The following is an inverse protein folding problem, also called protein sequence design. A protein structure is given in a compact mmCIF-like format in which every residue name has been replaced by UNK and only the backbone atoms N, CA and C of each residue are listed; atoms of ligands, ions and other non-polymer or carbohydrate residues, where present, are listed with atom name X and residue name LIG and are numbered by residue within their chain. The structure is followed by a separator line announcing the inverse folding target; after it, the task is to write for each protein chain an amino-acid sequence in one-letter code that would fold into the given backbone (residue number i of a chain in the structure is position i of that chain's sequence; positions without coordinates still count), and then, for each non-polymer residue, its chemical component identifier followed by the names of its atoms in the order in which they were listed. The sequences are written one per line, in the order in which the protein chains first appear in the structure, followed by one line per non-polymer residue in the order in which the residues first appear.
data_IF_874501633781
#
_entry.id   IF_874501633781
#
_cell.length_a   1.000
_cell.length_b   1.000
_cell.length_c   1.000
_cell.angle_alpha   90.00
_cell.angle_beta   90.00
_cell.angle_gamma   90.00
#
_symmetry.space_group_name_H-M   'P 1'
#
loop_
_entity.id
_entity.type
_entity.pdbx_description
1 polymer ?
#
# COMPACT_ATOMS: atom_id res chain seq x y z
N UNK A 1 -9.60 -20.75 -6.26
CA UNK A 1 -9.18 -19.95 -5.32
C UNK A 1 -9.41 -19.51 -3.94
N UNK A 2 -10.77 -19.81 -3.73
CA UNK A 2 -11.29 -19.75 -2.30
C UNK A 2 -11.27 -20.65 -1.14
N UNK A 3 -11.19 -21.88 -2.12
CA UNK A 3 -11.56 -22.88 -1.12
C UNK A 3 -9.87 -23.28 0.03
N UNK A 4 -8.91 -23.14 -0.66
CA UNK A 4 -7.45 -23.07 -0.15
C UNK A 4 -7.28 -22.45 0.93
N UNK A 5 -7.96 -21.50 0.82
CA UNK A 5 -7.54 -20.03 2.26
C UNK A 5 -7.97 -20.96 3.32
N UNK A 6 -8.82 -21.64 3.56
CA UNK A 6 -9.38 -21.76 4.43
C UNK A 6 -8.80 -22.95 5.43
N UNK A 7 -7.90 -23.41 5.24
CA UNK A 7 -7.44 -24.31 6.00
C UNK A 7 -6.15 -23.87 7.09
N UNK A 8 -5.84 -22.68 6.78
CA UNK A 8 -4.82 -22.38 7.17
C UNK A 8 -5.54 -20.83 8.77
N UNK A 9 -6.12 -21.38 9.91
CA UNK A 9 -5.65 -20.28 11.25
C UNK A 9 -4.81 -19.75 10.97
N UNK A 10 -4.35 -18.10 9.96
CA UNK A 10 -3.27 -18.05 10.48
C UNK A 10 -3.15 -16.29 10.81
N UNK A 11 -2.04 -16.49 11.62
CA UNK A 11 -1.64 -15.06 11.95
C UNK A 11 -0.83 -13.81 10.91
N UNK A 12 -0.99 -12.87 11.04
CA UNK A 12 -0.46 -11.81 9.67
C UNK A 12 0.62 -11.44 9.54
N UNK A 13 1.49 -12.67 9.93
CA UNK A 13 2.87 -13.11 9.28
C UNK A 13 2.69 -13.51 7.95
N UNK A 14 1.89 -14.27 7.61
CA UNK A 14 1.25 -15.56 6.32
C UNK A 14 1.31 -14.31 5.34
N UNK A 15 0.29 -13.08 5.32
CA UNK A 15 0.33 -11.57 4.35
C UNK A 15 1.40 -11.38 3.64
N UNK A 16 2.38 -11.26 4.57
CA UNK A 16 3.82 -10.64 4.01
C UNK A 16 4.77 -11.70 3.40
N UNK A 17 4.42 -12.64 3.87
CA UNK A 17 4.65 -14.21 2.84
C UNK A 17 4.39 -14.77 1.27
N UNK A 18 3.32 -14.38 1.45
CA UNK A 18 1.88 -14.86 0.56
C UNK A 18 2.31 -13.63 -0.18
N UNK A 19 2.09 -12.13 -0.02
CA UNK A 19 2.42 -10.92 -0.68
C UNK A 19 4.11 -11.12 -1.42
N UNK A 20 5.03 -11.54 -0.75
CA UNK A 20 6.01 -11.85 -1.20
C UNK A 20 6.66 -13.19 -1.97
N UNK A 21 6.06 -14.31 -1.62
CA UNK A 21 6.46 -15.49 -2.38
C UNK A 21 5.31 -15.83 -3.56
N UNK A 22 4.08 -15.51 -3.61
CA UNK A 22 2.57 -15.65 -4.22
C UNK A 22 2.60 -14.15 -5.03
N UNK A 23 2.18 -13.48 -4.68
CA UNK A 23 1.93 -12.21 -5.29
C UNK A 23 2.86 -10.88 -5.73
N UNK A 24 4.16 -10.84 -4.98
CA UNK A 24 5.07 -10.19 -5.71
C UNK A 24 5.79 -10.37 -6.78
N UNK A 25 6.15 -12.04 -7.20
CA UNK A 25 5.92 -13.12 -7.82
C UNK A 25 5.45 -13.21 -9.00
N UNK A 26 4.38 -13.67 -8.92
CA UNK A 26 2.79 -12.99 -10.00
C UNK A 26 2.85 -11.23 -10.50
N UNK A 27 3.33 -10.50 -9.56
CA UNK A 27 3.33 -9.11 -10.21
C UNK A 27 4.76 -8.58 -10.79
N UNK A 28 5.68 -9.02 -10.52
CA UNK A 28 6.80 -9.68 -11.15
C UNK A 28 7.39 -10.13 -12.51
N UNK A 29 6.69 -11.58 -12.01
CA UNK A 29 6.28 -12.45 -13.94
C UNK A 29 5.25 -12.13 -14.34
N UNK A 30 4.16 -11.54 -14.13
CA UNK A 30 2.94 -10.94 -15.13
C UNK A 30 3.74 -9.54 -15.14
N UNK A 31 4.60 -9.21 -14.71
CA UNK A 31 5.76 -7.89 -15.29
C UNK A 31 5.39 -8.09 -16.66
N UNK A 32 5.80 -9.00 -17.52
CA UNK A 32 5.70 -8.98 -19.07
C UNK A 32 4.00 -9.12 -19.74
N UNK A 33 3.26 -9.44 -18.73
CA UNK A 33 1.78 -9.41 -19.12
C UNK A 33 0.92 -8.23 -19.27
N UNK A 34 1.43 -7.63 -18.16
CA UNK A 34 0.28 -5.98 -17.84
C UNK A 34 1.43 -5.03 -18.45
N UNK A 35 2.97 -5.21 -18.35
CA UNK A 35 3.46 -4.58 -19.34
C UNK A 35 3.18 -4.67 -21.12
N UNK A 36 3.50 -5.83 -21.13
CA UNK A 36 2.76 -6.40 -22.71
C UNK A 36 1.00 -5.67 -23.05
N UNK A 37 0.62 -5.75 -22.20
CA UNK A 37 -0.57 -4.74 -22.19
C UNK A 37 -0.70 -3.73 -22.51
N UNK A 38 -0.06 -3.16 -21.78
CA UNK A 38 0.31 -1.33 -22.27
C UNK A 38 1.07 -1.36 -23.56
N UNK A 39 1.85 -2.01 -23.52
CA UNK A 39 2.69 -1.61 -24.38
C UNK A 39 2.09 -2.01 -25.87
N UNK A 40 0.81 -2.83 -26.11
CA UNK A 40 -0.10 -3.10 -27.13
C UNK A 40 -0.83 -2.43 -27.35
N UNK A 41 -1.58 -1.68 -26.40
CA UNK A 41 -2.54 -0.88 -25.82
C UNK A 41 -1.36 0.44 -26.98
N UNK A 42 -0.22 0.32 -26.03
CA UNK A 42 0.51 1.98 -26.95
C UNK A 42 0.84 1.37 -28.29
N UNK A 43 1.09 0.43 -28.96
CA UNK A 43 1.30 0.10 -30.44
C UNK A 43 0.22 0.29 -31.09
N UNK A 44 -1.28 0.02 -30.41
CA UNK A 44 -2.50 0.44 -31.30
C UNK A 44 -2.39 2.00 -31.64
N UNK A 45 -1.89 3.31 -30.65
CA UNK A 45 -1.69 4.16 -31.24
C UNK A 45 -2.83 4.87 -29.89
N UNK A 46 -2.93 4.26 -28.59
CA UNK A 46 -3.61 4.58 -27.22
C UNK A 46 -3.12 5.70 -27.18
N UNK A 47 -4.00 7.24 -26.84
CA UNK A 47 -3.60 8.58 -26.26
C UNK A 47 -2.70 7.79 -24.71
N UNK A 48 -2.20 8.85 -24.31
CA UNK A 48 -1.19 8.79 -23.03
C UNK A 48 -2.21 8.57 -22.02
N UNK A 49 -3.56 9.89 -22.27
CA UNK A 49 -4.41 9.87 -20.90
C UNK A 49 -5.21 8.21 -21.03
N UNK A 50 -5.69 7.59 -21.90
CA UNK A 50 -6.48 6.62 -22.03
C UNK A 50 -5.57 5.48 -21.23
N UNK A 51 -4.25 5.70 -21.56
CA UNK A 51 -2.76 4.59 -20.90
C UNK A 51 -2.84 4.96 -19.39
N UNK A 52 -3.04 5.69 -18.99
CA UNK A 52 -2.87 6.35 -17.74
C UNK A 52 -4.79 6.20 -16.60
N UNK A 53 -5.42 5.76 -17.38
CA UNK A 53 -6.81 5.64 -17.36
C UNK A 53 -6.69 3.32 -16.88
N UNK A 54 -5.92 3.43 -17.80
CA UNK A 54 -6.01 1.63 -17.82
C UNK A 54 -5.28 1.58 -16.66
N UNK A 55 -3.68 1.90 -16.72
CA UNK A 55 -2.75 1.86 -15.17
C UNK A 55 -3.78 2.53 -14.02
N UNK A 56 -4.28 3.49 -13.50
CA UNK A 56 -5.23 3.56 -12.75
C UNK A 56 -6.52 2.58 -11.90
N UNK A 57 -6.64 1.54 -13.13
CA UNK A 57 -7.56 0.91 -13.14
C UNK A 57 -8.05 -0.10 -12.54
N UNK A 58 -6.89 -0.61 -13.23
CA UNK A 58 -6.33 -2.15 -13.20
C UNK A 58 -5.08 -2.50 -12.37
N UNK A 59 -4.00 -1.89 -12.25
CA UNK A 59 -2.53 -1.98 -12.31
C UNK A 59 -2.40 -1.59 -10.87
N UNK A 60 -2.96 0.06 -10.11
CA UNK A 60 -2.77 0.56 -9.29
C UNK A 60 -3.60 -0.02 -8.29
N UNK A 61 -4.72 -0.50 -8.41
CA UNK A 61 -5.60 -1.01 -7.33
C UNK A 61 -5.31 -2.44 -6.97
N UNK A 62 -4.71 -3.13 -8.13
CA UNK A 62 -4.09 -4.32 -7.38
C UNK A 62 -2.54 -4.20 -6.94
N UNK A 63 -1.92 -3.19 -6.89
CA UNK A 63 -0.66 -2.99 -6.06
C UNK A 63 -1.30 -2.33 -4.46
N UNK A 64 -2.45 -1.48 -4.87
CA UNK A 64 -2.90 -0.96 -3.40
C UNK A 64 -3.78 -1.76 -2.58
N UNK A 65 -4.25 -2.80 -3.06
CA UNK A 65 -5.66 -3.48 -2.43
C UNK A 65 -5.13 -4.59 -1.32
N UNK A 66 -3.82 -4.58 -0.48
CA UNK A 66 -3.24 -5.09 0.64
C UNK A 66 -2.31 -4.57 0.88
N UNK A 67 -2.23 -2.82 0.48
CA UNK A 67 -0.86 -2.21 0.75
C UNK A 67 -0.87 -1.89 2.73
N UNK A 68 -2.33 -1.61 3.00
CA UNK A 68 -2.10 -1.32 4.79
C UNK A 68 -1.63 -1.76 5.51
N UNK A 69 -1.84 -3.12 5.18
CA UNK A 69 -1.60 -4.69 5.66
C UNK A 69 -0.03 -4.51 6.10
N UNK A 70 0.54 -4.78 4.78
CA UNK A 70 2.51 -5.31 4.46
C UNK A 70 3.35 -4.25 4.27
N UNK A 71 2.21 -2.94 4.27
CA UNK A 71 3.51 -1.19 3.68
C UNK A 71 4.44 -1.02 4.83
N UNK A 72 3.88 -1.22 6.05
CA UNK A 72 4.59 -0.73 7.33
C UNK A 72 5.52 -1.73 7.36
N UNK A 73 5.83 -2.77 7.02
CA UNK A 73 6.87 -3.96 7.17
C UNK A 73 7.49 -4.39 6.35
N UNK A 74 7.81 -3.08 5.01
CA UNK A 74 8.42 -3.28 3.94
C UNK A 74 9.72 -2.49 4.27
N UNK A 75 11.32 -3.33 3.44
CA UNK A 75 12.40 -3.03 3.83
C UNK A 75 12.32 -1.73 2.16
N UNK A 76 13.46 -1.00 2.64
CA UNK A 76 14.09 0.24 1.82
C UNK A 76 14.21 -0.55 0.04
N UNK A 77 14.82 -0.97 0.29
CA UNK A 77 15.04 -2.14 -1.06
C UNK A 77 13.73 -3.04 -1.72
N UNK A 78 12.94 -3.56 -0.67
CA UNK A 78 11.13 -3.79 -1.29
C UNK A 78 10.71 -2.75 -1.76
N UNK A 79 10.59 -1.30 -1.06
CA UNK A 79 10.06 -0.34 -1.46
C UNK A 79 10.45 0.23 -3.06
N UNK A 80 11.38 0.27 -3.08
CA UNK A 80 12.25 0.05 -4.41
C UNK A 80 11.78 -0.62 -5.89
N UNK A 81 11.67 -1.89 -5.17
CA UNK A 81 11.65 -3.06 -6.32
C UNK A 81 9.94 -2.52 -6.57
N UNK A 82 9.40 -2.28 -5.63
CA UNK A 82 7.86 -1.76 -5.89
C UNK A 82 7.80 -0.87 -6.67
N UNK A 83 8.57 0.36 -6.72
CA UNK A 83 8.62 1.67 -7.36
C UNK A 83 9.52 0.94 -8.39
N UNK A 84 9.86 0.18 -8.97
CA UNK A 84 10.16 -0.08 -10.20
C UNK A 84 9.66 -0.01 -11.22
N UNK A 85 8.12 -0.71 -10.71
CA UNK A 85 6.70 -1.29 -11.53
C UNK A 85 6.38 0.04 -11.67
N UNK A 86 5.73 0.98 -11.04
CA UNK A 86 5.43 2.23 -11.07
C UNK A 86 6.27 3.01 -12.47
N UNK A 87 7.22 3.00 -12.08
CA UNK A 87 8.70 3.87 -13.00
C UNK A 87 8.55 3.09 -14.51
N UNK A 88 8.25 1.37 -14.64
CA UNK A 88 7.93 1.17 -15.72
C UNK A 88 7.09 1.56 -15.98
N UNK A 89 5.70 1.70 -15.82
CA UNK A 89 4.44 2.28 -16.29
C UNK A 89 4.39 3.05 -17.08
N UNK A 90 4.85 4.05 -16.19
CA UNK A 90 4.92 5.54 -16.36
C UNK A 90 5.76 5.70 -17.60
N UNK A 91 7.16 4.98 -18.25
CA UNK A 91 8.08 4.61 -19.03
C UNK A 91 7.14 4.38 -20.53
N UNK A 92 6.51 3.28 -19.94
CA UNK A 92 5.31 2.78 -21.46
C UNK A 92 4.33 3.63 -21.70
N UNK A 93 3.76 4.66 -20.56
CA UNK A 93 2.71 5.27 -21.01
C UNK A 93 3.04 7.00 -21.82
N UNK A 94 4.45 7.60 -21.15
CA UNK A 94 4.81 8.73 -21.54
C UNK A 94 5.86 8.60 -22.69
N UNK A 95 6.50 7.57 -23.02
CA UNK A 95 6.79 6.92 -23.62
C UNK A 95 8.39 8.19 -24.65
N UNK A 96 8.64 8.38 -25.68
CA UNK A 96 9.58 9.43 -25.56
C UNK A 96 9.80 10.71 -24.71
N UNK A 97 8.47 11.12 -23.94
CA UNK A 97 8.26 12.05 -23.25
C UNK A 97 8.69 11.82 -21.98
N UNK A 98 8.94 10.50 -21.76
CA UNK A 98 9.52 10.45 -20.44
C UNK A 98 11.11 10.81 -20.07
N UNK A 99 11.59 11.86 -19.25
CA UNK A 99 12.35 12.27 -19.15
C UNK A 99 13.16 11.69 -17.55
N UNK A 100 12.52 12.12 -16.77
CA UNK A 100 13.10 11.62 -15.43
C UNK A 100 11.48 11.09 -14.09
N UNK A 101 11.27 10.92 -13.44
CA UNK A 101 10.69 10.02 -12.46
C UNK A 101 10.00 11.17 -11.87
N UNK A 102 10.48 12.03 -11.67
CA UNK A 102 9.56 13.44 -11.08
C UNK A 102 8.78 14.36 -11.54
N UNK A 103 9.36 14.34 -13.18
CA UNK A 103 8.73 14.57 -14.21
C UNK A 103 7.85 13.90 -14.36
N UNK A 104 7.66 12.93 -14.46
CA UNK A 104 6.71 11.68 -14.61
C UNK A 104 5.47 11.81 -13.82
N UNK A 105 5.76 11.65 -12.62
CA UNK A 105 4.79 12.17 -11.94
C UNK A 105 3.94 13.59 -11.52
N UNK A 106 4.79 14.59 -12.17
CA UNK A 106 3.90 15.94 -12.27
C UNK A 106 2.82 15.87 -14.01
N UNK A 107 3.60 15.29 -14.58
CA UNK A 107 2.99 15.41 -16.17
C UNK A 107 1.65 13.91 -16.30
N UNK A 108 1.72 13.02 -15.25
CA UNK A 108 0.96 12.34 -14.83
C UNK A 108 -0.22 12.55 -13.67
N UNK A 109 0.24 13.64 -12.92
CA UNK A 109 -0.55 13.99 -11.79
C UNK A 109 -0.97 12.84 -11.13
N UNK A 110 0.29 11.73 -10.44
CA UNK A 110 0.19 10.83 -9.98
C UNK A 110 1.11 10.88 -8.70
N UNK A 111 0.52 10.48 -7.69
CA UNK A 111 1.70 10.37 -6.59
C UNK A 111 2.70 9.08 -6.45
N UNK A 112 3.50 9.14 -5.29
CA UNK A 112 4.74 8.32 -5.18
C UNK A 112 3.84 7.30 -4.81
N UNK A 113 4.03 5.81 -5.23
CA UNK A 113 3.47 4.77 -4.76
C UNK A 113 3.84 4.82 -2.83
N UNK A 114 4.26 5.29 -2.49
CA UNK A 114 5.01 4.98 -1.17
C UNK A 114 4.11 6.42 -0.51
N UNK A 115 3.44 7.53 -0.79
CA UNK A 115 2.38 8.49 -0.44
C UNK A 115 0.97 7.72 -0.43
N UNK A 116 0.80 7.11 -1.63
CA UNK A 116 -0.24 6.26 -1.96
C UNK A 116 -0.84 5.10 -0.69
N UNK A 117 0.61 4.39 -0.28
CA UNK A 117 0.28 3.37 0.85
C UNK A 117 -0.01 4.04 2.07
N UNK A 118 1.04 5.32 2.23
CA UNK A 118 0.87 6.00 3.45
C UNK A 118 -0.71 6.78 3.51
N UNK A 119 -1.13 6.92 2.52
CA UNK A 119 -2.89 7.96 2.50
C UNK A 119 -3.20 6.42 2.69
N UNK A 120 -3.57 5.38 1.52
CA UNK A 120 -4.33 4.22 1.97
C UNK A 120 -4.24 3.53 3.19
N UNK A 121 -3.17 3.41 4.16
CA UNK A 121 -3.13 2.89 5.46
C UNK A 121 -3.79 4.22 6.33
N UNK A 122 -3.86 5.80 6.02
CA UNK A 122 -4.70 6.41 6.72
C UNK A 122 -5.99 6.14 7.36
N UNK A 123 -6.74 5.97 5.82
CA UNK A 123 -8.29 5.99 5.62
C UNK A 123 -8.52 4.20 5.94
N UNK A 124 -7.50 3.17 5.94
CA UNK A 124 -7.88 2.33 6.67
C UNK A 124 -8.22 2.37 7.76
N UNK A 125 -7.09 3.38 8.93
CA UNK A 125 -7.15 3.15 10.06
C UNK A 125 -8.47 3.99 10.51
N UNK A 126 -8.83 5.05 9.74
CA UNK A 126 -10.06 6.02 9.80
C UNK A 126 -10.89 5.17 9.80
N UNK A 127 -11.55 3.83 8.87
CA UNK A 127 -12.70 3.44 9.02
C UNK A 127 -12.70 2.14 9.82
N UNK A 128 -11.28 1.70 10.09
CA UNK A 128 -11.82 0.97 11.69
C UNK A 128 -11.81 1.68 12.91
N UNK A 129 -11.64 2.87 12.98
CA UNK A 129 -12.29 3.63 13.91
C UNK A 129 -13.76 3.68 13.91
N UNK A 130 -14.65 4.13 12.72
CA UNK A 130 -15.77 4.64 12.59
C UNK A 130 -16.56 2.75 12.65
N UNK A 131 -15.82 2.13 12.36
CA UNK A 131 -16.63 0.49 12.46
C UNK A 131 -16.56 -0.39 13.53
N UNK A 132 -17.66 -0.45 13.87
CA UNK A 132 -17.88 -1.23 15.33
C UNK A 132 -17.55 -2.38 15.47
N UNK A 133 -17.49 -2.96 14.27
CA UNK A 133 -17.41 -4.52 13.53
C UNK A 133 -15.78 -5.20 14.07
N UNK A 134 -14.60 -4.21 13.35
CA UNK A 134 -13.63 -4.23 13.64
C UNK A 134 -12.90 -2.90 14.26
N UNK A 135 -13.54 -2.07 15.26
CA UNK A 135 -12.74 -1.70 16.14
C UNK A 135 -11.89 -2.15 17.40
N UNK A 136 -12.41 -3.69 17.93
CA UNK A 136 -11.42 -4.67 17.98
C UNK A 136 -10.07 -4.94 17.62
N UNK A 137 -9.79 -4.33 16.81
CA UNK A 137 -8.41 -4.71 16.12
C UNK A 137 -7.43 -3.46 16.49
N UNK A 138 -8.19 -2.49 17.21
CA UNK A 138 -7.12 -1.42 17.73
C UNK A 138 -7.68 -0.94 19.17
N UNK A 139 -6.54 -0.77 19.84
CA UNK A 139 -6.82 -0.42 21.43
C UNK A 139 -7.58 0.14 21.84
N UNK A 140 -8.19 0.13 22.83
CA UNK A 140 -9.38 1.29 23.10
C UNK A 140 -9.08 2.64 23.49
N UNK A 141 -9.96 3.58 23.52
CA UNK A 141 -9.64 4.94 23.19
C UNK A 141 -8.83 5.18 24.79
N UNK A 142 -8.05 6.12 24.68
CA UNK A 142 -7.73 6.78 26.26
C UNK A 142 -8.49 7.54 27.06
N UNK A 143 -8.88 7.13 28.40
CA UNK A 143 -9.71 7.91 28.87
C UNK A 143 -9.24 9.72 29.05
N UNK A 144 -10.78 10.18 28.91
CA UNK A 144 -10.38 11.78 29.16
C UNK A 144 -9.45 12.19 30.63
N UNK A 145 -8.15 12.99 30.22
CA UNK A 145 -7.60 12.97 31.06
C UNK A 145 -7.86 13.76 32.34
N UNK A 146 -7.63 14.07 33.56
CA UNK A 146 -8.12 14.62 34.55
C UNK A 146 -7.90 16.41 34.41
N UNK A 147 -6.83 16.70 33.48
CA UNK A 147 -6.03 18.18 32.79
C UNK A 147 -5.76 18.07 31.62
N UNK A 148 -6.29 19.26 30.67
CA UNK A 148 -6.08 19.20 29.19
C UNK A 148 -4.85 19.32 29.16
N UNK A 149 -4.01 18.50 28.49
CA UNK A 149 -2.48 18.31 28.19
C UNK A 149 -2.61 18.66 26.78
N UNK A 150 -1.45 19.35 26.12
CA UNK A 150 -1.23 19.93 24.71
C UNK A 150 -1.69 18.98 23.87
N UNK A 151 -0.96 17.70 23.90
CA UNK A 151 -0.68 16.46 23.23
C UNK A 151 -2.03 15.32 23.97
N UNK A 152 -2.79 14.89 23.19
CA UNK A 152 -3.94 13.98 23.77
C UNK A 152 -3.68 12.91 22.93
N UNK A 153 -3.44 11.41 23.17
CA UNK A 153 -3.42 10.02 22.51
C UNK A 153 -5.27 10.12 22.15
N UNK A 154 -5.58 9.41 21.24
CA UNK A 154 -6.84 9.37 21.01
C UNK A 154 -7.16 7.73 21.06
N UNK A 155 -6.08 6.67 20.90
CA UNK A 155 -5.60 5.36 21.47
C UNK A 155 -4.77 5.30 22.36
N UNK A 156 -4.60 4.04 23.62
CA UNK A 156 -4.05 3.97 23.88
C UNK A 156 -2.40 3.36 23.71
N UNK A 157 -1.51 3.94 23.91
CA UNK A 157 -0.37 3.76 23.26
C UNK A 157 -0.12 2.00 23.98
N UNK A 158 0.37 1.59 22.93
CA UNK A 158 1.06 -0.16 22.27
C UNK A 158 2.15 0.15 23.80
N UNK A 159 1.89 -0.89 24.50
CA UNK A 159 3.57 -1.62 25.03
C UNK A 159 4.38 -1.81 24.27
N UNK A 160 5.68 -1.09 24.75
CA UNK A 160 7.30 -1.53 23.90
C UNK A 160 7.16 -2.59 23.01
N UNK A 161 7.40 -2.31 22.08
CA UNK A 161 7.22 -3.84 20.91
C UNK A 161 8.60 -4.59 21.45
N UNK A 162 8.14 -5.35 21.71
CA UNK A 162 9.26 -6.84 21.77
C UNK A 162 10.07 -6.89 21.08
N UNK A 163 9.88 -6.60 19.47
CA UNK A 163 10.76 -7.22 18.34
C UNK A 163 10.37 -5.86 17.22
N UNK A 164 11.08 -5.65 16.57
CA UNK A 164 11.17 -4.53 15.41
C UNK A 164 10.13 -5.32 14.50
N UNK A 165 9.80 -6.45 14.22
CA UNK A 165 9.33 -7.25 13.26
C UNK A 165 7.42 -6.80 13.95
N UNK A 166 7.25 -6.82 15.57
CA UNK A 166 5.84 -6.30 15.83
C UNK A 166 6.09 -4.65 15.39
N UNK A 167 7.08 -3.91 15.72
CA UNK A 167 6.68 -2.50 15.98
C UNK A 167 6.90 -2.26 14.41
N UNK A 168 7.14 -2.92 13.24
CA UNK A 168 7.15 -2.33 11.81
C UNK A 168 5.33 -3.03 11.32
N UNK A 169 4.63 -3.81 12.42
CA UNK A 169 3.87 -4.37 11.92
C UNK A 169 2.47 -3.45 11.45
N UNK A 170 1.51 -3.54 11.19
CA UNK A 170 0.24 -2.67 10.41
C UNK A 170 -0.61 -2.02 11.39
N UNK A 171 -1.14 -2.94 13.10
CA UNK A 171 -1.31 -2.08 14.04
C UNK A 171 -0.54 -1.47 14.69
N UNK A 172 0.61 -1.54 14.92
CA UNK A 172 1.90 -0.75 16.01
C UNK A 172 1.66 1.13 14.99
N UNK A 173 1.85 0.28 13.54
CA UNK A 173 1.96 1.80 12.86
C UNK A 173 1.22 2.60 12.89
N UNK A 174 -0.28 2.10 12.88
CA UNK A 174 -1.84 2.78 12.59
C UNK A 174 -1.67 3.43 13.98
N UNK A 175 -1.70 2.48 14.70
CA UNK A 175 -2.04 3.09 16.34
C UNK A 175 -0.64 4.49 16.51
N UNK A 176 0.22 4.68 16.00
CA UNK A 176 0.84 5.51 15.88
C UNK A 176 0.71 6.44 14.96
N UNK A 177 -0.02 6.31 13.88
CA UNK A 177 -0.28 7.43 13.00
C UNK A 177 -1.18 8.02 13.87
N UNK A 178 -2.50 7.39 14.24
CA UNK A 178 -3.70 7.89 15.20
C UNK A 178 -3.35 8.42 16.03
N UNK A 179 -2.09 8.98 16.75
CA UNK A 179 -1.47 9.35 18.16
C UNK A 179 -1.01 10.67 17.92
N UNK A 180 -0.35 10.70 16.30
CA UNK A 180 0.50 11.89 15.99
C UNK A 180 -0.47 13.17 16.05
#
# INVERSE_FOLDING_TARGET
MLRRLRSLGTPAGDLKAVYTSFILPSLLYASPVWSSSLNRLRSLGTPAGDLKAVYTSFILPSLLYASPVWSSSLNKSQQQQLEKVQKRAYRVILGPAYTSYNNALTTLSLPRLTAMYEQALSKFGEGLLRNPRHRHLLPPDVPPPARATRHQNKLVPLRAPRTDRYRQSAVPTLVRKINT
#
